data_IF_377955222381
#
_entry.id   IF_377955222381
#
_cell.length_a   1.000
_cell.length_b   1.000
_cell.length_c   1.000
_cell.angle_alpha   90.00
_cell.angle_beta   90.00
_cell.angle_gamma   90.00
#
_symmetry.space_group_name_H-M   'P 1'
#
loop_
_entity.id
_entity.type
_entity.pdbx_description
1 polymer ?
#
# COMPACT_ATOMS: atom_id res chain seq x y z
N UNK A 1 -6.55 17.51 -24.52
CA UNK A 1 -6.01 16.66 -23.53
C UNK A 1 -6.55 16.76 -21.94
N UNK A 2 -7.45 15.81 -22.09
CA UNK A 2 -8.14 15.15 -20.44
C UNK A 2 -6.96 14.87 -19.45
N UNK A 3 -7.77 16.10 -18.35
CA UNK A 3 -6.54 15.66 -17.17
C UNK A 3 -6.42 14.49 -16.64
N UNK A 4 -5.23 14.23 -16.27
CA UNK A 4 -5.15 12.61 -16.19
C UNK A 4 -5.80 12.27 -14.34
N UNK A 5 -6.61 11.44 -14.56
CA UNK A 5 -7.39 11.20 -13.10
C UNK A 5 -5.98 11.05 -11.97
N UNK A 6 -5.63 11.57 -10.99
CA UNK A 6 -5.33 11.52 -10.18
C UNK A 6 -5.63 10.96 -8.82
N UNK A 7 -5.41 10.10 -7.76
CA UNK A 7 -5.57 9.55 -6.96
C UNK A 7 -4.63 10.11 -5.42
N UNK A 8 -5.19 11.02 -5.01
CA UNK A 8 -4.78 11.73 -3.87
C UNK A 8 -4.64 11.21 -2.60
N UNK A 9 -3.76 11.23 -1.71
CA UNK A 9 -4.08 10.68 -0.07
C UNK A 9 -4.75 11.70 0.35
N UNK A 10 -5.72 11.78 1.25
CA UNK A 10 -6.60 12.57 2.19
C UNK A 10 -7.00 12.01 3.18
N UNK A 11 -7.31 12.16 4.23
CA UNK A 11 -7.28 12.12 5.30
C UNK A 11 -6.07 11.77 6.43
N UNK A 12 -4.74 11.79 5.87
CA UNK A 12 -3.83 12.27 6.70
C UNK A 12 -2.87 13.52 6.32
N UNK A 13 -2.84 14.37 7.69
CA UNK A 13 -2.75 16.15 7.98
C UNK A 13 -1.14 16.11 6.74
N UNK A 14 -0.17 15.95 7.02
CA UNK A 14 1.29 15.51 6.70
C UNK A 14 1.18 14.82 5.46
N UNK A 15 0.71 14.61 4.75
CA UNK A 15 0.38 13.45 3.70
C UNK A 15 0.19 14.62 1.89
N UNK A 16 0.98 14.23 1.38
CA UNK A 16 0.40 14.63 -0.05
C UNK A 16 1.18 14.03 -1.02
N UNK A 17 1.14 12.81 -0.85
CA UNK A 17 1.23 11.65 -2.10
C UNK A 17 0.25 11.79 -2.85
N UNK A 18 0.61 11.84 -4.19
CA UNK A 18 -0.46 11.34 -5.18
C UNK A 18 -0.35 10.65 -6.16
N UNK A 19 -0.49 9.82 -6.76
CA UNK A 19 -0.71 8.41 -7.67
C UNK A 19 -1.69 8.27 -8.55
N UNK A 20 -0.77 8.04 -9.64
CA UNK A 20 -1.32 7.76 -10.76
C UNK A 20 -2.36 6.54 -11.03
N UNK A 21 -2.32 5.84 -10.05
CA UNK A 21 -3.06 4.52 -10.23
C UNK A 21 -4.03 4.52 -8.47
N UNK A 22 -5.07 3.83 -8.72
CA UNK A 22 -6.08 3.88 -7.55
C UNK A 22 -5.30 2.58 -6.32
N UNK A 23 -4.39 1.37 -6.78
CA UNK A 23 -4.41 0.24 -5.78
C UNK A 23 -2.86 1.30 -5.44
N UNK A 24 -2.29 1.95 -5.92
CA UNK A 24 -0.82 2.66 -5.39
C UNK A 24 -1.26 3.68 -3.93
N UNK A 25 -2.45 4.02 -4.03
CA UNK A 25 -3.08 5.33 -3.41
C UNK A 25 -3.13 3.92 -2.12
N UNK A 26 -3.95 3.02 -2.49
CA UNK A 26 -4.68 1.91 -1.54
C UNK A 26 -3.47 1.07 -0.72
N UNK A 27 -2.35 0.91 -1.31
CA UNK A 27 -1.38 -0.17 -0.91
C UNK A 27 -0.50 1.18 0.28
N UNK A 28 -0.39 2.08 -0.54
CA UNK A 28 0.10 3.71 0.38
C UNK A 28 -0.78 3.69 1.85
N UNK A 29 -2.00 3.71 1.73
CA UNK A 29 -2.80 4.05 3.04
C UNK A 29 -2.64 3.32 4.12
N UNK A 30 -1.99 2.17 3.73
CA UNK A 30 -1.90 0.32 4.36
C UNK A 30 -0.72 0.82 5.98
N UNK A 31 0.35 1.91 4.95
CA UNK A 31 1.61 2.46 5.69
C UNK A 31 0.84 3.50 7.21
N UNK A 32 -0.17 3.69 6.64
CA UNK A 32 -1.17 4.82 8.08
C UNK A 32 -1.92 4.03 8.98
N UNK A 33 -2.41 3.29 8.29
CA UNK A 33 -3.25 2.24 9.07
C UNK A 33 -2.54 1.32 9.83
N UNK A 34 -1.11 0.90 9.29
CA UNK A 34 -0.83 -0.65 9.53
C UNK A 34 -1.38 -1.67 9.11
N UNK A 35 -2.20 -1.47 8.32
CA UNK A 35 -3.17 -2.78 8.14
C UNK A 35 -1.71 -3.58 7.65
N UNK A 36 -1.37 -5.25 7.27
CA UNK A 36 -1.05 -6.21 7.48
C UNK A 36 -1.65 -7.19 7.25
N UNK A 37 -2.45 -7.40 5.79
CA UNK A 37 -3.27 -8.65 5.72
C UNK A 37 -3.07 -9.81 5.07
N UNK A 38 -1.48 -9.90 4.61
CA UNK A 38 -0.74 -11.40 4.08
C UNK A 38 -0.25 -11.98 5.05
N UNK A 39 -0.31 -13.07 6.00
CA UNK A 39 0.77 -13.52 6.96
C UNK A 39 1.25 -14.46 6.52
N UNK A 40 2.26 -14.97 6.89
CA UNK A 40 2.90 -16.23 6.45
C UNK A 40 2.67 -17.39 7.23
N UNK A 41 2.73 -18.74 7.15
CA UNK A 41 2.77 -19.83 7.79
C UNK A 41 3.86 -19.69 8.99
N UNK A 42 4.56 -18.73 8.81
CA UNK A 42 5.79 -18.58 10.20
C UNK A 42 4.86 -17.55 11.28
N UNK A 43 3.59 -17.16 10.93
CA UNK A 43 3.05 -16.14 11.77
C UNK A 43 3.31 -14.66 11.23
N UNK A 44 4.68 -14.27 10.58
CA UNK A 44 4.51 -13.20 10.16
C UNK A 44 3.57 -12.42 9.37
N UNK A 45 3.48 -11.03 9.78
CA UNK A 45 2.47 -10.45 8.99
C UNK A 45 2.87 -9.10 8.11
N UNK A 46 2.45 -9.05 6.56
CA UNK A 46 2.73 -8.17 5.88
C UNK A 46 1.97 -7.05 4.84
N UNK A 47 2.45 -5.91 5.03
CA UNK A 47 1.70 -4.80 4.55
C UNK A 47 1.35 -5.37 2.60
N UNK A 48 2.28 -6.00 2.00
CA UNK A 48 2.42 -5.96 0.51
C UNK A 48 2.12 -7.79 0.21
N UNK A 49 2.13 -8.49 -0.61
CA UNK A 49 1.97 -9.64 -1.15
C UNK A 49 3.67 -10.32 -1.82
N UNK A 50 4.29 -8.94 -2.30
CA UNK A 50 5.40 -8.92 -2.65
C UNK A 50 6.66 -9.10 -1.90
N UNK A 51 6.54 -8.76 -0.46
CA UNK A 51 6.87 -8.45 0.23
C UNK A 51 6.75 -9.86 1.48
N UNK A 52 5.87 -10.44 1.16
CA UNK A 52 5.48 -11.88 1.68
C UNK A 52 6.06 -13.06 0.56
N UNK A 53 6.07 -12.47 -0.60
CA UNK A 53 6.63 -14.07 -1.53
C UNK A 53 8.02 -13.75 -1.91
N UNK A 54 8.89 -13.37 -1.07
CA UNK A 54 10.02 -12.53 -0.90
C UNK A 54 10.10 -13.76 0.26
N UNK A 55 9.84 -13.38 1.26
CA UNK A 55 10.01 -13.56 2.52
C UNK A 55 9.85 -15.31 2.50
N UNK A 56 8.64 -15.84 1.93
CA UNK A 56 8.39 -17.35 1.91
C UNK A 56 9.48 -17.97 0.40
N UNK A 57 10.30 -17.38 -0.05
CA UNK A 57 11.49 -17.84 -0.88
C UNK A 57 12.58 -18.00 0.03
N UNK A 58 12.92 -17.57 1.19
CA UNK A 58 13.98 -17.22 1.80
C UNK A 58 13.84 -18.95 2.57
#
# INVERSE_FOLDING_TARGET
PAPAKTFQCRGYGECRMVFSRSEHLARHIRKHTGERPFTCHCGKQFSRLDNLRQHAQT
#
